data_IF_956848520407
#
_entry.id   IF_956848520407
#
_cell.length_a   1.000
_cell.length_b   1.000
_cell.length_c   1.000
_cell.angle_alpha   90.00
_cell.angle_beta   90.00
_cell.angle_gamma   90.00
#
_symmetry.space_group_name_H-M   'P 1'
#
loop_
_entity.id
_entity.type
_entity.pdbx_description
1 polymer ?
#
# COMPACT_ATOMS: atom_id res chain seq x y z
N UNK A 1 -4.24 -13.60 2.67
CA UNK A 1 -4.51 -14.22 1.30
C UNK A 1 -3.56 -13.39 0.38
N UNK A 2 -3.21 -14.25 -0.06
CA UNK A 2 -2.17 -14.33 -1.49
C UNK A 2 -2.93 -14.24 -2.68
N UNK A 3 -3.76 -14.72 -3.11
CA UNK A 3 -4.77 -14.55 -4.06
C UNK A 3 -5.35 -13.02 -3.80
N UNK A 4 -4.98 -12.00 -4.68
CA UNK A 4 -5.31 -10.08 -4.61
C UNK A 4 -6.83 -10.95 -4.74
N UNK A 5 -7.90 -10.23 -4.17
CA UNK A 5 -9.26 -10.47 -4.67
C UNK A 5 -9.52 -8.76 -5.10
N UNK A 6 -9.09 -8.61 -6.25
CA UNK A 6 -8.79 -7.15 -6.96
C UNK A 6 -9.91 -6.11 -6.43
N UNK A 7 -11.02 -6.81 -6.50
CA UNK A 7 -12.40 -6.01 -6.20
C UNK A 7 -12.76 -5.61 -5.25
N UNK A 8 -11.96 -6.67 -4.16
CA UNK A 8 -11.75 -6.25 -2.48
C UNK A 8 -10.95 -5.06 -2.61
N UNK A 9 -10.15 -5.26 -2.91
CA UNK A 9 -9.09 -4.51 -3.20
C UNK A 9 -9.24 -2.68 -3.15
N UNK A 10 -10.35 -2.43 -4.48
CA UNK A 10 -10.56 -1.81 -4.71
C UNK A 10 -11.50 -1.23 -3.78
N UNK A 11 -12.44 -1.77 -3.38
CA UNK A 11 -13.43 -1.30 -2.49
C UNK A 11 -12.73 -0.85 -1.15
N UNK A 12 -11.41 -1.29 -0.37
CA UNK A 12 -10.84 -0.61 0.92
C UNK A 12 -9.94 0.26 0.24
N UNK A 13 -9.64 0.50 -1.10
CA UNK A 13 -8.52 1.93 -1.75
C UNK A 13 -9.08 3.32 -1.29
N UNK A 14 -8.26 4.15 -1.40
CA UNK A 14 -8.99 5.76 -0.93
C UNK A 14 -9.42 6.35 -2.91
N UNK A 15 -10.67 6.65 -2.49
CA UNK A 15 -11.38 6.92 -3.36
C UNK A 15 -10.35 7.95 -4.33
N UNK A 16 -9.30 8.44 -3.90
CA UNK A 16 -8.61 9.48 -4.84
C UNK A 16 -7.15 8.77 -6.22
N UNK A 17 -7.03 7.37 -5.10
CA UNK A 17 -6.37 6.46 -5.88
C UNK A 17 -7.21 5.57 -6.81
N UNK A 18 -7.89 5.60 -6.84
CA UNK A 18 -9.07 4.87 -7.39
C UNK A 18 -9.35 5.74 -9.23
N UNK A 19 -9.37 7.46 -8.26
CA UNK A 19 -9.43 7.95 -9.53
C UNK A 19 -8.30 8.37 -10.34
N UNK A 20 -7.25 8.71 -9.89
CA UNK A 20 -6.10 8.64 -10.67
C UNK A 20 -5.50 7.41 -11.72
N UNK A 21 -5.92 6.18 -11.43
CA UNK A 21 -5.93 5.53 -12.31
C UNK A 21 -7.06 5.33 -13.69
N UNK A 22 -8.11 6.49 -13.39
CA UNK A 22 -9.16 6.24 -14.60
C UNK A 22 -10.57 5.70 -13.59
N UNK A 23 -10.76 5.40 -12.72
CA UNK A 23 -11.79 4.65 -11.83
C UNK A 23 -11.72 3.54 -11.63
N UNK A 24 -12.67 2.62 -11.32
CA UNK A 24 -12.36 0.88 -10.60
C UNK A 24 -11.79 0.34 -11.82
N UNK A 25 -12.30 0.37 -12.76
CA UNK A 25 -11.86 -0.48 -14.06
C UNK A 25 -10.56 -0.27 -14.28
N UNK A 26 -9.84 0.76 -14.07
CA UNK A 26 -8.74 1.55 -14.42
C UNK A 26 -7.33 0.86 -13.40
N UNK A 27 -8.21 0.60 -12.01
CA UNK A 27 -7.20 0.76 -10.85
C UNK A 27 -6.95 -1.29 -11.04
N UNK A 28 -7.87 -1.81 -11.30
CA UNK A 28 -8.43 -2.94 -11.30
C UNK A 28 -7.34 -3.72 -12.07
N UNK A 29 -7.57 -2.78 -13.61
CA UNK A 29 -6.32 -3.39 -14.38
C UNK A 29 -4.86 -2.90 -14.04
N UNK A 30 -4.55 -2.09 -13.55
CA UNK A 30 -3.12 -1.75 -12.86
C UNK A 30 -2.53 -2.82 -11.81
N UNK A 31 -3.84 -3.72 -11.16
CA UNK A 31 -3.74 -4.86 -10.23
C UNK A 31 -3.33 -6.11 -10.91
N UNK A 32 -4.06 -6.03 -11.88
CA UNK A 32 -4.02 -7.59 -12.49
C UNK A 32 -2.46 -7.48 -13.35
N UNK A 33 -1.67 -6.40 -13.94
CA UNK A 33 -0.75 -6.01 -14.90
C UNK A 33 0.47 -6.45 -13.70
N UNK A 34 0.33 -5.47 -12.47
CA UNK A 34 1.18 -5.76 -11.54
C UNK A 34 1.94 -7.09 -11.06
N UNK A 35 0.41 -8.23 -10.89
CA UNK A 35 0.26 -9.72 -11.00
C UNK A 35 1.13 -10.06 -11.82
N UNK A 36 0.62 -9.99 -12.94
CA UNK A 36 1.23 -10.38 -13.96
C UNK A 36 2.66 -10.43 -14.66
N UNK A 37 3.02 -9.28 -14.31
CA UNK A 37 4.84 -9.00 -13.90
C UNK A 37 5.58 -9.86 -13.64
N UNK A 38 4.94 -10.02 -11.78
CA UNK A 38 4.87 -11.12 -11.03
C UNK A 38 5.13 -12.22 -11.16
N UNK A 39 4.31 -12.68 -12.15
CA UNK A 39 4.46 -14.09 -12.84
C UNK A 39 5.82 -14.36 -13.73
N UNK A 40 5.81 -13.41 -14.71
CA UNK A 40 6.48 -13.37 -15.89
C UNK A 40 8.01 -13.31 -15.27
N UNK A 41 8.28 -12.78 -14.00
CA UNK A 41 9.61 -12.75 -13.29
C UNK A 41 9.79 -13.92 -12.52
N UNK A 42 8.71 -15.16 -12.28
CA UNK A 42 8.53 -15.88 -11.47
C UNK A 42 8.63 -15.73 -9.92
N UNK A 43 8.19 -15.01 -9.64
CA UNK A 43 8.47 -14.42 -8.49
C UNK A 43 6.64 -14.99 -7.51
N UNK A 44 6.29 -15.84 -6.97
CA UNK A 44 5.08 -16.09 -5.87
C UNK A 44 5.48 -15.31 -4.64
N UNK A 45 3.78 -14.71 -4.20
CA UNK A 45 3.49 -14.50 -2.67
C UNK A 45 4.34 -15.45 -1.96
N UNK A 46 4.99 -15.09 -1.15
CA UNK A 46 5.48 -16.26 0.35
C UNK A 46 4.45 -15.86 1.52
N UNK A 47 4.94 -14.96 1.94
CA UNK A 47 4.11 -14.21 2.97
C UNK A 47 3.94 -12.85 3.11
N UNK A 48 3.35 -12.14 4.21
CA UNK A 48 2.90 -10.66 4.04
C UNK A 48 2.58 -10.54 5.34
N UNK A 49 3.31 -9.42 5.84
CA UNK A 49 3.15 -9.35 7.66
C UNK A 49 3.16 -7.84 7.92
N UNK A 50 2.10 -7.40 9.51
CA UNK A 50 2.37 -6.09 9.59
C UNK A 50 3.21 -5.79 10.34
N UNK A 51 3.99 -4.61 10.86
CA UNK A 51 4.52 -4.15 12.06
C UNK A 51 3.42 -3.73 12.66
N UNK A 52 3.96 -2.74 13.58
CA UNK A 52 3.14 -1.77 14.52
C UNK A 52 2.41 -0.53 13.85
N UNK A 53 1.37 -0.28 13.84
CA UNK A 53 0.37 0.82 13.49
C UNK A 53 0.93 1.88 14.11
N UNK A 54 1.25 3.19 13.34
CA UNK A 54 1.24 4.60 14.01
C UNK A 54 0.53 4.73 14.84
N UNK A 55 1.09 6.17 15.46
CA UNK A 55 -0.77 6.84 16.24
C UNK A 55 -1.00 7.31 15.13
N UNK A 56 -2.51 7.30 15.92
CA UNK A 56 -3.66 8.11 15.09
C UNK A 56 -3.87 9.46 15.33
N UNK A 57 -3.76 10.23 14.02
CA UNK A 57 -4.10 11.51 14.46
C UNK A 57 -5.40 11.91 13.56
N UNK A 58 -5.55 12.96 13.90
CA UNK A 58 -6.73 14.34 13.05
C UNK A 58 -6.16 14.93 12.73
N UNK A 59 -7.32 15.26 11.31
CA UNK A 59 -6.32 16.56 10.50
C UNK A 59 -7.89 16.97 9.63
N UNK A 60 -8.88 17.94 9.85
CA UNK A 60 -9.38 18.56 9.18
C UNK A 60 -10.63 17.88 9.06
N UNK A 61 -10.61 16.51 10.14
CA UNK A 61 -12.05 15.78 10.53
C UNK A 61 -11.73 14.51 9.61
N UNK A 62 -10.62 14.09 9.41
CA UNK A 62 -10.54 13.04 9.32
C UNK A 62 -9.12 12.28 9.99
N UNK A 63 -9.12 10.71 10.28
CA UNK A 63 -8.36 10.16 10.89
C UNK A 63 -7.17 9.64 10.25
N UNK A 64 -5.96 9.86 10.28
CA UNK A 64 -4.99 9.13 9.42
C UNK A 64 -3.73 8.34 10.59
N UNK A 65 -3.49 7.07 9.83
CA UNK A 65 -2.09 6.32 10.28
C UNK A 65 -1.56 5.69 9.09
N UNK A 66 0.00 5.49 9.64
CA UNK A 66 0.47 4.93 9.07
C UNK A 66 0.24 2.84 9.83
N UNK A 67 0.86 2.48 8.60
CA UNK A 67 0.85 0.98 9.40
C UNK A 67 1.97 -0.01 7.68
N UNK A 68 2.94 -0.09 8.34
CA UNK A 68 4.14 -0.57 8.10
C UNK A 68 4.00 -1.70 7.42
N UNK A 69 4.28 -3.12 6.39
CA UNK A 69 4.08 -3.86 6.19
C UNK A 69 5.36 -4.31 5.44
N UNK A 70 5.76 -6.02 5.41
CA UNK A 70 6.54 -6.54 4.93
C UNK A 70 6.14 -7.24 3.85
N UNK A 71 6.60 -7.11 2.47
CA UNK A 71 6.05 -8.70 1.68
C UNK A 71 7.32 -9.47 1.35
N UNK A 72 6.56 -10.83 1.53
CA UNK A 72 8.15 -11.64 1.07
C UNK A 72 7.44 -12.34 -0.02
N UNK A 73 8.25 -12.70 -0.87
CA UNK A 73 8.23 -13.38 -2.20
C UNK A 73 9.16 -14.26 -2.36
N UNK A 74 8.86 -15.70 -3.08
CA UNK A 74 9.88 -16.73 -3.46
C UNK A 74 10.21 -16.58 -4.67
N UNK A 75 11.43 -16.32 -5.38
CA UNK A 75 11.93 -17.19 -6.69
C UNK A 75 11.53 -18.49 -7.44
N UNK A 76 11.61 -18.26 -8.47
CA UNK A 76 11.87 -19.07 -9.64
C UNK A 76 13.05 -20.70 -8.93
N UNK A 77 13.62 -19.84 -8.06
CA UNK A 77 14.85 -21.16 -7.46
C UNK A 77 14.75 -20.99 -5.98
N UNK A 78 13.63 -21.16 -4.94
CA UNK A 78 13.59 -20.97 -4.07
C UNK A 78 14.03 -19.85 -3.51
N UNK A 79 14.62 -19.25 -4.13
CA UNK A 79 15.13 -17.27 -3.47
C UNK A 79 14.21 -17.22 -2.33
N UNK A 80 14.55 -15.85 -1.64
CA UNK A 80 13.48 -15.46 -0.88
C UNK A 80 13.72 -14.01 -1.27
N UNK A 81 12.97 -13.03 -1.70
CA UNK A 81 12.78 -11.71 -1.50
C UNK A 81 11.87 -10.83 -0.68
N UNK A 82 12.58 -10.06 0.02
CA UNK A 82 11.46 -9.29 0.92
C UNK A 82 11.21 -7.10 0.31
N UNK A 83 10.83 -7.37 0.60
CA UNK A 83 10.13 -5.84 0.36
C UNK A 83 9.33 -5.21 1.69
N UNK A 84 10.05 -3.99 2.30
CA UNK A 84 9.14 -3.29 3.38
C UNK A 84 8.33 -1.91 2.52
N UNK A 85 7.32 -1.57 3.27
CA UNK A 85 6.61 -0.75 2.45
C UNK A 85 5.64 -0.38 3.80
N UNK A 86 4.57 0.63 3.32
CA UNK A 86 3.64 1.24 4.02
C UNK A 86 2.03 1.44 3.83
N UNK A 87 0.99 1.21 4.46
CA UNK A 87 -0.15 1.57 3.77
C UNK A 87 -0.16 3.11 4.73
N UNK A 88 -1.38 4.02 4.07
CA UNK A 88 -1.34 4.93 4.74
C UNK A 88 -2.97 4.95 4.61
N UNK A 89 -3.09 4.96 6.09
CA UNK A 89 -4.88 4.67 6.37
C UNK A 89 -5.88 5.68 6.73
N UNK A 90 -6.87 6.28 6.18
CA UNK A 90 -7.63 7.18 6.32
C UNK A 90 -8.58 6.48 6.53
N UNK A 91 -9.85 7.45 7.70
CA UNK A 91 -10.83 7.61 8.02
C UNK A 91 -11.67 8.71 8.23
N UNK A 92 -13.39 9.02 7.36
CA UNK A 92 -13.82 9.95 7.62
C UNK A 92 -15.06 9.96 8.62
N UNK A 93 -15.04 8.63 9.27
CA UNK A 93 -15.95 8.30 10.18
C UNK A 93 -15.69 7.22 11.20
N UNK A 94 -14.56 8.27 12.40
CA UNK A 94 -14.11 8.65 13.32
C UNK A 94 -13.52 7.01 13.44
N UNK A 95 -12.99 6.29 12.76
CA UNK A 95 -12.54 5.06 12.73
C UNK A 95 -13.31 3.99 12.56
N UNK A 96 -14.57 4.33 12.26
CA UNK A 96 -15.56 2.89 11.88
C UNK A 96 -15.48 2.15 11.03
N UNK A 97 -14.93 3.19 9.74
CA UNK A 97 -14.21 2.43 8.58
C UNK A 97 -13.52 3.13 7.94
N UNK A 98 -12.27 2.24 7.30
CA UNK A 98 -10.72 2.72 6.85
C UNK A 98 -10.39 2.59 5.31
N UNK A 99 -9.76 3.33 4.96
CA UNK A 99 -9.73 3.33 3.38
C UNK A 99 -8.04 3.61 3.43
N UNK A 100 -7.18 2.52 2.56
CA UNK A 100 -5.91 2.55 2.34
C UNK A 100 -5.57 2.82 1.26
N UNK A 101 -4.06 3.92 1.16
CA UNK A 101 -3.39 4.36 0.39
C UNK A 101 -1.96 3.37 0.00
N UNK A 102 -1.36 2.82 -0.97
CA UNK A 102 -0.42 1.95 -0.53
C UNK A 102 1.05 3.14 -0.65
N UNK A 103 1.70 2.96 0.34
CA UNK A 103 2.94 4.10 0.01
C UNK A 103 4.22 3.74 -0.96
N UNK A 104 4.06 2.27 -1.70
CA UNK A 104 5.04 2.28 -1.98
C UNK A 104 5.17 3.14 -3.88
N UNK A 105 4.11 3.59 -3.96
CA UNK A 105 3.99 4.34 -5.07
C UNK A 105 5.09 5.98 -4.52
N UNK A 106 4.72 6.85 -3.64
CA UNK A 106 5.00 7.89 -2.35
C UNK A 106 6.21 7.60 -2.42
N UNK A 107 6.94 6.80 -1.71
CA UNK A 107 8.43 6.77 -1.05
C UNK A 107 8.29 7.04 0.48
N UNK A 108 9.09 7.93 0.64
CA UNK A 108 9.05 8.79 1.39
C UNK A 108 9.10 10.24 1.26
N UNK A 109 8.27 10.85 0.23
CA UNK A 109 8.50 11.92 -0.82
C UNK A 109 6.91 12.58 -0.47
N UNK A 110 7.19 13.04 0.97
CA UNK A 110 5.71 13.84 1.78
C UNK A 110 4.57 14.92 0.42
N UNK A 111 5.89 15.46 -0.69
CA UNK A 111 4.84 16.27 -1.55
C UNK A 111 4.30 15.45 -2.35
N UNK A 112 4.66 14.12 -2.87
CA UNK A 112 4.03 13.12 -3.88
C UNK A 112 2.23 13.30 -2.81
N UNK A 113 2.44 12.29 -1.11
CA UNK A 113 1.78 11.98 -0.74
C UNK A 113 0.31 13.51 -0.65
N UNK A 114 0.75 14.85 -0.52
CA UNK A 114 -0.22 16.02 -0.10
C UNK A 114 -0.75 16.08 -1.56
N UNK A 115 -0.33 15.44 -2.71
CA UNK A 115 -0.37 15.67 -3.84
C UNK A 115 -2.35 15.20 -3.88
N UNK A 116 -2.22 13.97 -3.39
CA UNK A 116 -3.15 12.55 -3.07
C UNK A 116 -4.16 13.20 -1.71
N UNK A 117 -3.63 13.71 -0.69
CA UNK A 117 -4.38 14.02 1.01
C UNK A 117 -3.53 15.00 0.81
N UNK A 118 -4.26 16.41 0.81
CA UNK A 118 -3.91 17.46 1.49
C UNK A 118 -3.73 18.08 3.00
N UNK A 119 -4.25 17.51 3.53
CA UNK A 119 -4.79 17.58 4.73
C UNK A 119 -3.96 16.40 6.02
N UNK A 120 -2.90 15.69 5.08
CA UNK A 120 -2.40 14.48 5.61
C UNK A 120 -1.29 15.37 6.93
N UNK A 121 -1.64 14.75 8.26
CA UNK A 121 -0.84 15.74 9.44
C UNK A 121 1.08 15.35 9.28
N UNK A 122 1.40 16.83 8.84
CA UNK A 122 2.84 16.69 9.59
C UNK A 122 3.73 16.24 10.44
N UNK A 123 2.94 16.03 11.61
CA UNK A 123 3.36 15.38 12.68
C UNK A 123 3.48 13.87 12.47
N UNK A 124 2.94 13.40 11.44
CA UNK A 124 3.00 11.73 11.15
C UNK A 124 4.18 11.42 10.18
N UNK A 125 5.00 10.52 10.86
CA UNK A 125 6.18 10.72 9.89
C UNK A 125 6.04 9.05 8.82
N UNK A 126 6.56 9.71 7.51
CA UNK A 126 6.33 8.26 6.60
C UNK A 126 7.30 7.51 6.77
N UNK A 127 7.23 6.20 6.69
CA UNK A 127 8.50 5.18 6.99
C UNK A 127 9.72 5.11 5.56
N UNK A 128 11.02 4.84 5.79
CA UNK A 128 11.39 4.48 4.38
C UNK A 128 11.02 3.45 3.71
N UNK A 129 10.78 2.98 2.89
CA UNK A 129 10.40 1.83 2.27
C UNK A 129 12.07 1.60 1.58
N UNK A 130 11.68 0.34 1.58
CA UNK A 130 12.82 -0.80 1.40
C UNK A 130 13.08 -1.36 0.16
N UNK A 131 13.90 -1.08 -1.07
CA UNK A 131 13.55 -2.05 -2.28
C UNK A 131 13.46 -3.28 -1.82
N UNK A 132 12.97 -4.10 -3.34
CA UNK A 132 13.07 -5.61 -2.96
C UNK A 132 14.71 -6.08 -3.13
N UNK A 133 14.43 -7.21 -1.80
CA UNK A 133 16.36 -7.43 -1.24
C UNK A 133 15.78 -8.93 -1.56
N UNK A 134 16.92 -9.46 -2.24
CA UNK A 134 16.83 -11.33 -2.63
C UNK A 134 17.98 -11.80 -1.81
N UNK A 135 17.45 -12.79 -1.00
CA UNK A 135 18.50 -13.65 0.32
C UNK A 135 18.66 -14.94 -0.86
N UNK A 136 19.72 -15.24 -0.86
CA UNK A 136 20.23 -16.43 -1.02
C UNK A 136 20.34 -17.70 0.01
#
# INVERSE_FOLDING_TARGET
MINADHQQMADLTHPILIDHFGGRAGYIRELDQAAADLRRQGLKFHAFSFGAISQIFESAGELYAIYPYALELTGPKGERASQLSYLVCTSSDRGLTWKFLDGAGVGSDRRKLTRFLPEFPAELALPDPKPLVVYR
#
